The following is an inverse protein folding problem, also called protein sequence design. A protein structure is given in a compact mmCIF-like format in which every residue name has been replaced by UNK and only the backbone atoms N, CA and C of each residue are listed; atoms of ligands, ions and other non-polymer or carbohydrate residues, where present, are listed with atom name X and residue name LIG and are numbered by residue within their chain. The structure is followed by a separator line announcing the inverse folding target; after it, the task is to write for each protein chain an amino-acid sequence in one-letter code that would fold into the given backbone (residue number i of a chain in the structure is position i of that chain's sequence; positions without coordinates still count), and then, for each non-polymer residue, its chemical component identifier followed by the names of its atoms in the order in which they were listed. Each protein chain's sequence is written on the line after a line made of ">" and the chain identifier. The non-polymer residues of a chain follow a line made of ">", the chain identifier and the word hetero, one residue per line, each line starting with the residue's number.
data_IF_078923502034
#
_entry.id   IF_078923502034
#
_cell.length_a   1.000
_cell.length_b   1.000
_cell.length_c   1.000
_cell.angle_alpha   90.00
_cell.angle_beta   90.00
_cell.angle_gamma   90.00
#
_symmetry.space_group_name_H-M   'P 1'
#
loop_
_entity.id
_entity.type
_entity.pdbx_description
1 polymer ?
#
# COMPACT_ATOMS: atom_id res chain seq x y z
N UNK A 1 -14.22 -1.76 4.90
CA UNK A 1 -12.79 -1.35 3.86
C UNK A 1 -12.44 -0.32 3.81
N UNK A 2 -11.55 0.79 4.79
CA UNK A 2 -11.35 1.85 4.66
C UNK A 2 -9.84 2.38 4.33
N UNK A 3 -9.89 3.65 3.83
CA UNK A 3 -8.40 3.88 3.59
C UNK A 3 -7.55 3.94 4.59
N UNK A 4 -6.49 3.60 4.17
CA UNK A 4 -5.24 3.28 5.75
C UNK A 4 -5.55 1.81 6.87
N UNK A 5 -6.29 0.87 6.00
CA UNK A 5 -6.15 -0.03 6.41
C UNK A 5 -5.72 -1.09 5.83
N UNK A 6 -4.77 -2.27 6.32
CA UNK A 6 -3.58 -2.94 6.36
C UNK A 6 -4.55 -4.54 6.32
N UNK A 7 -4.55 -5.13 4.72
CA UNK A 7 -4.96 -6.48 4.62
C UNK A 7 -4.21 -7.07 4.18
N UNK A 8 -3.87 -8.79 4.57
CA UNK A 8 -3.25 -9.90 3.97
C UNK A 8 -4.12 -9.95 2.44
N UNK A 9 -3.55 -10.20 1.64
CA UNK A 9 -4.14 -10.78 0.58
C UNK A 9 -3.36 -10.87 -0.47
N UNK A 10 -3.94 -11.72 -1.43
CA UNK A 10 -2.63 -12.67 -2.14
C UNK A 10 -2.34 -12.37 -3.61
N UNK A 11 -1.61 -11.75 -3.97
CA UNK A 11 -1.19 -11.18 -5.16
C UNK A 11 -0.85 -11.45 -6.76
N UNK A 12 -0.76 -13.43 -6.54
CA UNK A 12 -0.58 -14.04 -7.45
C UNK A 12 -1.92 -14.32 -7.86
N UNK A 13 -1.74 -14.85 -9.67
CA UNK A 13 -0.68 -14.36 -10.15
C UNK A 13 0.23 -13.38 -10.65
N UNK A 14 1.32 -12.67 -10.57
CA UNK A 14 2.10 -11.90 -10.75
C UNK A 14 3.38 -12.28 -12.04
N UNK A 15 3.77 -11.22 -12.76
CA UNK A 15 4.77 -11.19 -13.65
C UNK A 15 5.96 -10.62 -13.30
N UNK A 16 6.77 -10.85 -13.63
CA UNK A 16 8.54 -10.42 -13.81
C UNK A 16 8.86 -9.81 -12.05
N UNK A 17 8.86 -8.34 -12.14
CA UNK A 17 9.21 -8.28 -11.07
C UNK A 17 7.87 -7.38 -10.20
N UNK A 18 6.62 -7.55 -10.67
CA UNK A 18 5.96 -7.38 -9.40
C UNK A 18 6.23 -7.95 -8.59
N UNK A 19 5.16 -7.05 -7.37
CA UNK A 19 5.51 -8.05 -5.77
C UNK A 19 4.47 -9.38 -6.04
N UNK A 20 4.65 -10.40 -5.56
CA UNK A 20 4.01 -11.21 -5.69
C UNK A 20 3.83 -12.20 -4.08
N UNK A 21 2.92 -13.35 -4.44
CA UNK A 21 2.28 -14.25 -2.99
C UNK A 21 1.60 -13.32 -2.15
N UNK A 22 1.58 -13.89 -1.50
CA UNK A 22 0.45 -13.70 0.35
C UNK A 22 1.47 -12.00 0.74
N UNK A 23 0.99 -11.15 0.75
CA UNK A 23 1.77 -9.94 1.34
C UNK A 23 0.73 -9.08 2.15
N UNK A 24 1.09 -8.13 2.68
CA UNK A 24 0.02 -6.84 3.18
C UNK A 24 0.02 -5.57 2.49
N UNK A 25 -1.31 -5.36 2.48
CA UNK A 25 -1.36 -3.70 1.40
C UNK A 25 -1.72 -2.94 2.53
N UNK A 26 -2.11 -1.58 1.92
CA UNK A 26 -2.54 -0.40 2.45
C UNK A 26 -3.68 -0.25 1.57
N UNK A 27 -4.44 -0.02 1.93
CA UNK A 27 -6.06 0.03 1.10
C UNK A 27 -5.70 1.59 1.20
N UNK A 28 -5.84 2.10 -0.31
CA UNK A 28 -5.90 3.47 -0.38
C UNK A 28 -6.87 4.37 -0.62
N UNK A 29 -8.02 3.71 -1.03
CA UNK A 29 -9.55 4.37 -1.42
C UNK A 29 -10.50 4.04 -0.65
N UNK A 30 -11.50 4.40 -0.08
CA UNK A 30 -12.67 4.09 0.59
C UNK A 30 -13.67 3.17 -0.60
N UNK A 31 -14.43 2.30 0.36
CA UNK A 31 -15.45 1.71 -0.93
C UNK A 31 -16.72 2.55 -1.05
N UNK A 32 -16.55 3.52 -1.87
CA UNK A 32 -17.61 4.59 -2.08
C UNK A 32 -18.60 4.03 -3.41
N UNK A 33 -18.21 3.15 -3.85
CA UNK A 33 -18.92 2.48 -5.45
C UNK A 33 -19.25 1.24 -5.06
N UNK A 34 -20.64 1.17 -4.68
CA UNK A 34 -21.14 0.29 -4.34
C UNK A 34 -20.90 -1.20 -5.54
N UNK A 35 -20.94 -0.88 -6.43
CA UNK A 35 -20.94 -1.70 -7.71
C UNK A 35 -19.46 -1.93 -8.21
N UNK A 36 -18.42 -1.66 -7.70
CA UNK A 36 -16.90 -1.95 -8.12
C UNK A 36 -16.39 -2.81 -6.87
N UNK A 37 -15.84 -3.80 -7.20
CA UNK A 37 -15.78 -5.01 -6.07
C UNK A 37 -14.18 -4.88 -6.49
N UNK A 38 -13.61 -3.48 -6.96
CA UNK A 38 -11.78 -3.70 -7.03
C UNK A 38 -11.44 -2.66 -5.72
N UNK A 39 -10.34 -2.44 -5.33
CA UNK A 39 -9.86 -1.70 -4.23
C UNK A 39 -8.43 -1.51 -4.66
N UNK A 40 -7.83 0.37 -4.91
CA UNK A 40 -6.47 0.20 -4.89
C UNK A 40 -6.01 0.00 -3.78
N UNK A 41 -4.78 -0.33 -3.99
CA UNK A 41 -3.34 -0.61 -3.03
C UNK A 41 -2.60 -0.36 -3.17
N UNK A 42 -1.24 -0.31 -2.36
CA UNK A 42 0.22 -0.77 -2.30
C UNK A 42 0.65 -1.65 -1.16
N UNK A 43 1.40 -2.28 -1.75
CA UNK A 43 1.89 -3.47 -1.12
C UNK A 43 3.32 -3.08 0.20
N UNK A 44 3.26 -4.08 0.73
CA UNK A 44 4.09 -4.13 2.11
C UNK A 44 5.08 -4.71 1.91
N UNK A 45 6.28 -4.60 1.98
CA UNK A 45 7.40 -6.02 1.54
C UNK A 45 8.24 -5.66 2.97
N UNK A 46 9.02 -6.71 3.05
CA UNK A 46 10.46 -6.44 3.90
C UNK A 46 11.17 -5.65 3.99
N UNK A 47 11.93 -4.38 4.64
CA UNK A 47 12.73 -3.96 4.34
C UNK A 47 14.01 -4.25 4.45
N UNK A 48 14.77 -3.27 3.30
CA UNK A 48 15.93 -3.27 3.00
C UNK A 48 16.91 -2.31 3.00
N UNK A 49 18.25 -1.97 3.30
CA UNK A 49 18.96 -1.18 3.29
C UNK A 49 19.06 -0.06 2.56
N UNK A 50 19.37 -0.29 1.06
CA UNK A 50 19.18 0.44 -0.24
C UNK A 50 17.93 1.01 -0.67
N UNK A 51 16.28 0.55 -0.08
CA UNK A 51 15.23 1.04 0.25
C UNK A 51 15.03 2.19 0.76
N UNK A 52 15.97 2.36 1.85
CA UNK A 52 15.48 3.84 3.02
C UNK A 52 15.47 4.80 2.13
N UNK A 53 16.18 5.14 1.23
CA UNK A 53 16.61 6.35 0.60
C UNK A 53 15.55 6.63 -0.69
N UNK A 54 14.97 5.38 -1.43
CA UNK A 54 13.87 5.41 -1.95
C UNK A 54 12.94 6.60 -2.25
N UNK A 55 12.37 7.66 -3.03
CA UNK A 55 11.63 8.52 -2.51
C UNK A 55 10.24 7.32 -2.80
N UNK A 56 10.28 6.40 -3.65
CA UNK A 56 8.44 5.81 -3.81
C UNK A 56 8.37 5.09 -3.03
N UNK A 57 9.51 4.53 -1.68
CA UNK A 57 9.19 3.50 -0.76
C UNK A 57 8.59 4.27 0.49
N UNK A 58 7.99 4.04 1.17
CA UNK A 58 7.98 4.70 2.70
C UNK A 58 7.98 3.68 4.35
N UNK A 59 9.00 3.89 5.01
CA UNK A 59 9.58 2.93 5.65
C UNK A 59 8.47 2.80 6.48
N UNK A 60 7.93 1.87 7.22
CA UNK A 60 6.85 1.45 8.51
C UNK A 60 7.73 0.53 9.29
N UNK A 61 7.63 0.89 10.50
CA UNK A 61 7.46 0.18 12.09
C UNK A 61 6.52 -0.48 12.46
N UNK A 62 7.13 -2.14 12.48
CA UNK A 62 5.63 -1.91 13.33
C UNK A 62 5.27 -1.47 14.76
N UNK A 63 3.97 -1.59 14.67
CA UNK A 63 3.54 -0.97 15.90
C UNK A 63 2.41 -1.47 16.32
N UNK A 64 1.37 -1.22 17.53
CA UNK A 64 0.24 -1.59 18.00
C UNK A 64 -0.68 -1.63 16.66
N UNK A 65 -1.00 -0.31 15.73
CA UNK A 65 -1.84 -0.30 15.19
C UNK A 65 -2.05 -0.73 13.78
N UNK A 66 -0.62 -1.39 13.54
CA UNK A 66 -0.28 -1.67 12.14
C UNK A 66 -0.36 -3.71 12.26
N UNK A 67 -0.01 -4.03 13.39
CA UNK A 67 0.54 -5.52 13.28
C UNK A 67 1.48 -5.96 12.52
N UNK A 68 2.12 -5.12 12.02
CA UNK A 68 3.54 -5.62 11.67
C UNK A 68 4.51 -6.55 12.29
N UNK A 69 4.73 -7.73 12.01
CA UNK A 69 5.99 -8.49 12.88
C UNK A 69 7.85 -7.58 12.75
N UNK A 70 8.10 -6.92 11.42
CA UNK A 70 9.47 -7.03 11.00
C UNK A 70 8.87 -5.07 10.41
N UNK A 71 10.24 -4.71 10.50
CA UNK A 71 10.51 -3.40 9.78
C UNK A 71 10.22 -3.69 8.25
N UNK A 72 9.54 -2.85 7.84
CA UNK A 72 9.11 -2.87 6.35
C UNK A 72 9.10 -1.91 5.89
N UNK A 73 8.72 -2.00 4.13
CA UNK A 73 8.74 -0.63 3.30
C UNK A 73 7.48 -1.06 2.51
N UNK A 74 6.65 0.27 2.87
CA UNK A 74 5.47 0.36 1.21
C UNK A 74 6.18 0.76 0.12
N UNK A 75 5.56 -0.56 -0.71
CA UNK A 75 5.74 0.38 -2.42
C UNK A 75 4.99 0.90 -2.99
N UNK A 76 5.04 1.99 -2.81
CA UNK A 76 4.23 3.20 -3.75
C UNK A 76 4.70 2.98 -5.19
N UNK A 77 5.37 2.49 -5.92
CA UNK A 77 5.58 2.73 -6.98
C UNK A 77 4.64 0.99 -7.53
N UNK A 78 4.30 -0.24 -6.60
CA UNK A 78 3.57 -0.68 -7.28
C UNK A 78 2.02 -0.82 -6.72
N UNK A 79 1.61 0.54 -6.76
CA UNK A 79 0.23 0.85 -7.31
C UNK A 79 -0.64 0.06 -7.72
N UNK A 80 -1.79 -0.64 -7.22
CA UNK A 80 -2.68 -1.45 -8.51
C UNK A 80 -4.42 -1.29 -7.75
N UNK A 81 -4.84 -1.40 -8.98
CA UNK A 81 -6.42 -1.89 -8.50
C UNK A 81 -6.33 -3.68 -8.28
N UNK A 82 -6.90 -4.15 -7.55
CA UNK A 82 -7.23 -5.69 -7.13
C UNK A 82 -8.70 -6.12 -6.64
N UNK A 83 -9.02 -6.86 -7.16
CA UNK A 83 -10.18 -7.77 -7.21
C UNK A 83 -10.24 -7.89 -5.46
N UNK A 84 -11.74 -7.80 -5.17
CA UNK A 84 -11.84 -7.98 -3.73
C UNK A 84 -11.62 -9.21 -3.34
N UNK A 85 -11.95 -10.39 -4.31
CA UNK A 85 -11.61 -11.57 -3.81
C UNK A 85 -9.96 -12.20 -3.57
N UNK A 86 -9.66 -10.95 -3.42
CA UNK A 86 -7.84 -11.75 -3.40
C UNK A 86 -7.50 -11.33 -1.85
N UNK A 87 -8.68 -9.80 -1.01
CA UNK A 87 -8.53 -10.37 0.26
C UNK A 87 -8.52 -11.02 0.80
N UNK A 88 -7.76 -11.10 1.90
CA UNK A 88 -8.11 -12.08 3.26
C UNK A 88 -8.01 -11.12 4.57
N UNK A 89 -7.17 -11.63 5.46
CA UNK A 89 -7.90 -10.86 6.68
C UNK A 89 -7.16 -9.42 6.63
N UNK A 90 -8.09 -8.45 7.56
CA UNK A 90 -7.67 -7.33 8.17
C UNK A 90 -6.83 -7.37 9.72
N UNK A 91 -5.15 -7.10 9.38
CA UNK A 91 -4.63 -6.83 10.31
C UNK A 91 -4.36 -5.60 11.30
N UNK A 92 -4.58 -4.50 10.17
CA UNK A 92 -4.55 -3.19 10.87
C UNK A 92 -4.78 -1.66 10.18
N UNK A 93 -4.44 -0.80 10.47
CA UNK A 93 -4.33 0.36 9.73
C UNK A 93 -2.90 1.00 10.22
N UNK A 94 -2.76 1.85 8.76
CA UNK A 94 -1.43 3.08 9.42
C UNK A 94 -2.11 4.25 10.10
N UNK A 95 -1.18 4.99 10.06
CA UNK A 95 -1.36 6.36 10.50
C UNK A 95 -1.81 7.20 9.66
N UNK A 96 -2.38 8.30 10.50
CA UNK A 96 -2.55 9.88 9.17
C UNK A 96 -1.22 10.44 9.00
N UNK A 97 -0.04 10.04 9.56
CA UNK A 97 1.23 10.70 9.07
C UNK A 97 1.74 10.08 7.89
N UNK A 98 1.71 8.02 8.46
CA UNK A 98 1.90 7.80 7.22
C UNK A 98 1.24 7.81 5.56
N UNK A 99 0.10 7.75 5.87
CA UNK A 99 -0.82 7.88 4.90
C UNK A 99 -0.67 8.90 4.22
N UNK A 100 -0.07 10.29 4.88
CA UNK A 100 0.67 11.30 3.97
C UNK A 100 1.51 10.88 3.72
N UNK A 101 2.64 10.65 4.27
CA UNK A 101 3.87 9.99 3.48
C UNK A 101 3.70 9.51 2.22
N UNK A 102 2.78 8.19 1.92
CA UNK A 102 2.24 7.19 1.09
C UNK A 102 1.81 7.86 0.12
N UNK A 103 0.88 9.42 0.02
CA UNK A 103 0.36 10.38 -0.99
C UNK A 103 1.65 10.80 -1.80
N UNK A 104 2.34 11.29 -0.64
CA UNK A 104 3.44 12.28 -1.18
C UNK A 104 4.27 11.13 -2.50
N UNK A 105 4.68 9.91 -1.76
CA UNK A 105 5.40 9.37 -2.51
C UNK A 105 4.86 8.95 -4.01
N UNK A 106 3.14 8.76 -4.02
CA UNK A 106 2.62 8.19 -5.08
C UNK A 106 1.88 9.25 -5.96
N UNK A 107 2.12 10.88 -5.42
CA UNK A 107 2.47 11.76 -6.32
C UNK A 107 3.45 11.84 -7.18
N UNK A 108 4.95 11.38 -6.05
CA UNK A 108 5.98 11.60 -6.92
C UNK A 108 5.93 10.63 -8.42
N UNK A 109 5.41 9.09 -7.70
CA UNK A 109 5.33 8.32 -8.78
C UNK A 109 4.44 8.02 -9.74
N UNK A 110 3.50 8.98 -10.07
CA UNK A 110 2.56 9.51 -10.88
C UNK A 110 2.83 10.68 -11.72
N UNK A 111 3.68 11.48 -11.42
CA UNK A 111 4.34 12.82 -11.60
C UNK A 111 3.15 13.58 -11.47
N UNK A 112 2.37 14.04 -10.13
CA UNK A 112 1.48 14.52 -10.27
C UNK A 112 1.91 15.88 -9.37
N UNK A 113 1.65 17.21 -9.81
CA UNK A 113 2.19 18.44 -9.43
C UNK A 113 1.30 18.48 -8.43
N UNK A 114 1.26 19.46 -7.42
CA UNK A 114 0.09 19.83 -6.30
C UNK A 114 -0.58 21.21 -6.85
N UNK A 115 -0.19 21.70 -8.26
CA UNK A 115 -0.92 22.45 -9.04
C UNK A 115 -2.03 21.70 -9.90
N UNK A 116 -2.06 20.84 -9.96
CA UNK A 116 -2.69 19.41 -10.83
C UNK A 116 -4.14 19.20 -9.77
N UNK A 117 -3.81 19.15 -8.75
CA UNK A 117 -5.17 19.04 -7.95
C UNK A 117 -5.57 19.84 -7.34
N UNK A 118 -5.46 21.13 -7.89
CA UNK A 118 -6.45 22.23 -7.71
C UNK A 118 -8.15 22.12 -8.27
#
# INVERSE_FOLDING_TARGET
>A
MKTGDIFWVNLDPTVGDEIKKKRPVVVLNQGHEKNLKLSIVVPITGWKKHWEENPFFVVIKPGKSNRLQKKSVIDCFQIRAISHRRFMDRIGKITDKQMSDVKKAISLVLDIDSEDCQ
#
